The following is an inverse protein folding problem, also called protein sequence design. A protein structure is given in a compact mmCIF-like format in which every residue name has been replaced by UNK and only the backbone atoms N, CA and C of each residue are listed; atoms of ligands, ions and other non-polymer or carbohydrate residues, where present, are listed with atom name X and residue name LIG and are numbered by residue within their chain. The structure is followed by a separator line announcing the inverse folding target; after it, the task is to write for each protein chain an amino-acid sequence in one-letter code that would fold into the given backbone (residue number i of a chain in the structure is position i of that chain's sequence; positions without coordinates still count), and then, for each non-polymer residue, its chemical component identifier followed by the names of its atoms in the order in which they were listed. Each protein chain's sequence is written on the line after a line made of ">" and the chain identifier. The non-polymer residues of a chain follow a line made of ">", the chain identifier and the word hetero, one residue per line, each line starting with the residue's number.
data_IF_684969290408
#
_entry.id   IF_684969290408
#
_cell.length_a   1.000
_cell.length_b   1.000
_cell.length_c   1.000
_cell.angle_alpha   90.00
_cell.angle_beta   90.00
_cell.angle_gamma   90.00
#
_symmetry.space_group_name_H-M   'P 1'
#
loop_
_entity.id
_entity.type
_entity.pdbx_description
1 polymer ?
#
# COMPACT_ATOMS: atom_id res chain seq x y z
N UNK A 1 -0.08 -4.74 -26.59
CA UNK A 1 -0.22 -3.74 -26.80
C UNK A 1 0.81 -2.91 -25.93
N UNK A 2 1.27 -1.59 -26.59
CA UNK A 2 1.84 -0.85 -25.80
C UNK A 2 1.04 0.10 -25.09
N UNK A 3 1.97 -0.28 -23.71
CA UNK A 3 1.10 0.72 -22.44
C UNK A 3 2.35 1.43 -21.95
N UNK A 4 1.61 2.85 -21.56
CA UNK A 4 2.19 3.85 -21.07
C UNK A 4 2.14 3.73 -19.14
N UNK A 5 2.73 2.94 -18.90
CA UNK A 5 2.67 3.40 -17.35
C UNK A 5 3.12 4.73 -16.65
N UNK A 6 2.43 5.68 -16.34
CA UNK A 6 2.65 7.31 -15.41
C UNK A 6 2.47 6.97 -13.81
N UNK A 7 3.72 7.28 -13.52
CA UNK A 7 4.06 8.01 -11.93
C UNK A 7 4.88 8.34 -11.70
N UNK A 8 4.75 9.34 -10.91
CA UNK A 8 5.73 10.09 -10.50
C UNK A 8 6.92 9.69 -9.47
N UNK A 9 6.78 8.41 -8.69
CA UNK A 9 7.76 7.62 -8.06
C UNK A 9 7.68 6.38 -9.32
N UNK A 10 8.91 5.83 -9.38
CA UNK A 10 9.54 5.03 -10.07
C UNK A 10 10.94 4.63 -9.39
N UNK A 11 11.36 3.34 -9.17
CA UNK A 11 12.82 2.66 -8.50
C UNK A 11 13.61 4.14 -9.51
N UNK A 12 14.85 4.25 -8.64
CA UNK A 12 15.28 4.11 -7.43
C UNK A 12 14.45 4.41 -6.12
N UNK A 13 13.20 5.27 -6.28
CA UNK A 13 12.43 5.61 -4.99
C UNK A 13 11.38 4.05 -5.11
N UNK A 14 11.52 4.31 -3.24
CA UNK A 14 10.77 3.35 -2.77
C UNK A 14 9.92 3.68 -2.14
N UNK A 15 8.76 4.07 -2.98
CA UNK A 15 7.12 3.92 -2.04
C UNK A 15 5.95 2.97 -2.14
N UNK A 16 5.00 2.63 -2.19
CA UNK A 16 4.04 2.06 -2.19
C UNK A 16 3.88 1.97 -3.79
N UNK A 17 3.02 3.03 -3.99
CA UNK A 17 2.96 3.85 -5.60
C UNK A 17 4.06 2.84 -6.70
N UNK A 18 5.58 3.25 -6.37
CA UNK A 18 6.46 2.49 -6.93
C UNK A 18 6.83 1.19 -7.07
N UNK A 19 6.29 0.61 -6.29
CA UNK A 19 6.57 -0.98 -6.26
C UNK A 19 5.12 -1.40 -6.72
N UNK A 20 3.99 -1.17 -6.59
CA UNK A 20 3.40 -0.88 -7.66
C UNK A 20 3.44 -1.17 -9.34
N UNK A 21 3.74 0.29 -9.21
CA UNK A 21 3.79 0.50 -10.58
C UNK A 21 4.97 -0.27 -11.26
N UNK A 22 6.07 -0.77 -10.39
CA UNK A 22 7.12 -1.99 -11.03
C UNK A 22 6.70 -3.14 -11.35
N UNK A 23 5.37 -3.35 -10.49
CA UNK A 23 5.10 -4.99 -9.89
C UNK A 23 4.11 -5.04 -11.45
N UNK A 24 2.86 -3.92 -11.39
CA UNK A 24 2.08 -3.98 -12.98
C UNK A 24 3.21 -4.14 -14.05
N UNK A 25 3.85 -3.49 -14.06
CA UNK A 25 4.77 -3.30 -15.66
C UNK A 25 5.77 -3.99 -15.77
N UNK A 26 6.32 -5.21 -14.93
CA UNK A 26 6.84 -6.45 -14.89
C UNK A 26 5.88 -7.76 -15.44
N UNK A 27 4.90 -7.85 -14.99
CA UNK A 27 3.66 -8.71 -15.01
C UNK A 27 3.26 -8.12 -16.66
N UNK A 28 2.97 -6.97 -17.25
CA UNK A 28 2.70 -6.42 -18.17
C UNK A 28 3.17 -7.18 -19.65
N UNK A 29 5.11 -6.97 -19.12
CA UNK A 29 6.08 -7.19 -19.91
C UNK A 29 5.86 -8.96 -19.83
N UNK A 30 5.57 -9.79 -19.11
CA UNK A 30 5.83 -10.89 -18.94
C UNK A 30 4.48 -11.91 -20.11
N UNK A 31 3.31 -11.16 -20.03
CA UNK A 31 2.05 -11.11 -20.83
C UNK A 31 2.32 -10.76 -22.08
N UNK A 32 3.19 -10.31 -22.65
CA UNK A 32 3.91 -10.11 -24.17
C UNK A 32 3.33 -8.75 -24.82
N UNK A 33 3.14 -7.70 -23.41
CA UNK A 33 3.15 -6.33 -24.13
C UNK A 33 4.24 -5.48 -23.75
N UNK A 34 4.68 -4.54 -25.15
CA UNK A 34 5.51 -3.35 -24.74
C UNK A 34 4.85 -2.52 -24.05
N UNK A 35 5.86 -1.85 -22.66
CA UNK A 35 5.53 -1.39 -21.54
C UNK A 35 6.90 -0.10 -21.59
N UNK A 36 5.93 0.81 -21.82
CA UNK A 36 6.67 2.27 -21.35
C UNK A 36 6.78 2.83 -20.03
N UNK A 37 7.41 3.57 -19.00
CA UNK A 37 7.28 4.33 -17.62
C UNK A 37 7.81 5.60 -18.07
N UNK A 38 6.69 6.23 -17.73
CA UNK A 38 6.93 8.05 -17.33
C UNK A 38 7.31 8.37 -15.99
N UNK A 39 8.20 8.51 -15.88
CA UNK A 39 8.42 9.13 -14.37
C UNK A 39 9.22 10.26 -14.02
N UNK A 40 9.36 10.52 -12.72
CA UNK A 40 10.06 11.78 -12.44
C UNK A 40 11.66 11.49 -12.53
N UNK A 41 12.74 12.45 -12.64
CA UNK A 41 14.25 11.91 -12.39
C UNK A 41 14.42 12.03 -10.99
N UNK A 42 15.80 11.61 -11.12
CA UNK A 42 16.01 11.21 -9.78
C UNK A 42 17.70 11.53 -9.77
N UNK A 43 18.48 12.31 -8.81
CA UNK A 43 19.63 12.36 -8.89
C UNK A 43 20.63 11.10 -9.53
N UNK A 44 21.30 11.02 -10.17
CA UNK A 44 22.35 10.13 -10.77
C UNK A 44 21.47 9.19 -11.51
N UNK A 45 20.56 9.14 -12.08
CA UNK A 45 19.55 8.36 -13.06
C UNK A 45 19.70 8.55 -13.98
N UNK A 46 20.01 7.85 -15.18
CA UNK A 46 20.10 8.28 -16.31
C UNK A 46 18.81 8.27 -16.56
N UNK A 47 18.14 9.50 -17.79
CA UNK A 47 17.24 9.91 -18.65
C UNK A 47 16.52 8.83 -18.56
N UNK A 48 16.53 7.76 -19.85
CA UNK A 48 16.37 6.58 -20.37
C UNK A 48 17.36 5.55 -20.10
N UNK A 49 16.42 4.40 -19.67
CA UNK A 49 16.91 3.00 -19.19
C UNK A 49 16.08 1.71 -19.71
N UNK A 50 16.38 0.26 -19.80
CA UNK A 50 15.46 -0.70 -19.79
C UNK A 50 15.91 -1.45 -18.44
N UNK A 51 14.69 -1.49 -18.21
CA UNK A 51 14.91 -2.44 -17.18
C UNK A 51 14.01 -3.66 -16.85
N UNK A 52 14.51 -5.27 -17.11
CA UNK A 52 13.44 -6.04 -17.15
C UNK A 52 12.11 -6.01 -18.09
N UNK A 53 13.17 -5.50 -19.26
CA UNK A 53 12.14 -5.32 -20.54
C UNK A 53 11.18 -4.31 -20.24
N UNK A 54 11.59 -3.33 -19.36
CA UNK A 54 10.57 -1.87 -19.35
C UNK A 54 11.12 -0.72 -19.37
N UNK A 55 10.84 -0.29 -20.74
CA UNK A 55 11.20 1.06 -21.27
C UNK A 55 11.06 2.44 -20.44
N UNK A 56 11.73 2.92 -19.42
CA UNK A 56 11.96 3.98 -18.52
C UNK A 56 12.49 5.46 -19.47
N UNK A 57 11.34 5.67 -18.93
CA UNK A 57 11.95 7.25 -19.39
C UNK A 57 11.73 8.43 -18.11
N UNK A 58 12.51 8.89 -17.91
CA UNK A 58 12.71 10.30 -16.70
C UNK A 58 12.44 11.31 -17.24
N UNK A 59 11.32 12.05 -16.82
CA UNK A 59 10.85 13.36 -16.74
C UNK A 59 12.12 14.05 -15.99
N UNK A 60 12.64 15.69 -16.39
CA UNK A 60 13.21 16.31 -15.45
C UNK A 60 12.51 17.34 -14.61
N UNK A 61 12.90 16.90 -12.98
CA UNK A 61 12.51 17.07 -12.13
C UNK A 61 12.41 17.95 -11.15
N UNK A 62 11.86 18.94 -10.34
CA UNK A 62 12.61 19.80 -9.07
C UNK A 62 11.43 19.09 -8.20
N UNK A 63 12.16 18.88 -6.77
CA UNK A 63 11.55 18.40 -5.43
C UNK A 63 11.71 19.66 -4.50
N UNK A 64 10.10 19.48 -4.04
CA UNK A 64 9.95 19.83 -2.92
C UNK A 64 10.45 19.28 -1.40
N UNK A 65 11.21 20.04 -0.80
CA UNK A 65 11.97 18.65 0.56
C UNK A 65 11.32 18.11 1.93
N UNK A 66 11.64 17.52 2.24
CA UNK A 66 10.42 17.06 2.91
C UNK A 66 10.36 17.89 4.31
N UNK A 67 8.97 17.74 5.02
CA UNK A 67 9.07 18.17 6.56
C UNK A 67 8.05 20.38 5.75
N UNK A 68 8.18 20.44 4.66
CA UNK A 68 7.17 21.44 3.99
C UNK A 68 6.07 21.94 4.06
N UNK A 69 5.53 20.09 3.46
CA UNK A 69 3.86 19.44 3.14
C UNK A 69 3.49 18.55 4.30
N UNK A 70 4.85 18.02 5.33
CA UNK A 70 3.90 17.37 6.56
C UNK A 70 4.04 15.90 5.69
N UNK A 71 4.57 15.68 4.78
CA UNK A 71 5.07 14.62 3.48
C UNK A 71 6.53 14.11 4.05
N UNK A 72 6.68 12.49 4.18
CA UNK A 72 8.14 12.41 5.02
C UNK A 72 8.78 11.95 3.39
N UNK A 73 9.05 12.42 2.85
CA UNK A 73 9.56 12.23 1.27
C UNK A 73 9.16 13.10 0.32
N UNK A 74 10.34 13.68 -0.11
CA UNK A 74 10.35 14.88 -1.13
C UNK A 74 8.93 14.27 -2.61
N UNK A 75 8.19 15.59 -2.43
CA UNK A 75 7.56 15.42 -3.65
C UNK A 75 8.20 15.92 -5.22
N UNK A 76 7.71 15.08 -6.16
CA UNK A 76 8.42 15.76 -7.27
C UNK A 76 7.37 16.63 -8.24
N UNK A 77 8.21 17.49 -8.52
CA UNK A 77 7.26 17.66 -9.79
C UNK A 77 7.95 18.65 -10.94
N UNK A 78 7.65 18.58 -12.34
CA UNK A 78 7.52 18.15 -13.52
C UNK A 78 7.35 19.89 -14.20
N UNK A 79 6.80 20.64 -13.77
CA UNK A 79 6.20 21.87 -14.24
C UNK A 79 7.58 22.52 -14.90
N UNK A 80 8.30 22.49 -15.91
CA UNK A 80 9.11 23.36 -16.41
C UNK A 80 8.73 23.55 -17.84
N UNK A 81 9.35 24.68 -18.43
CA UNK A 81 9.35 24.98 -19.74
C UNK A 81 9.69 23.84 -20.52
N UNK A 82 9.50 23.24 -21.34
CA UNK A 82 9.50 21.68 -22.45
C UNK A 82 9.02 20.72 -22.09
N UNK A 83 8.51 20.65 -20.54
CA UNK A 83 8.15 18.93 -20.19
C UNK A 83 7.18 18.90 -21.37
N UNK A 84 6.24 19.60 -21.44
CA UNK A 84 4.81 19.29 -22.71
C UNK A 84 5.44 18.62 -24.17
N UNK A 85 6.59 19.28 -24.40
CA UNK A 85 7.12 18.89 -25.48
C UNK A 85 7.80 17.60 -25.40
N UNK A 86 8.62 17.40 -24.22
CA UNK A 86 8.92 16.19 -23.94
C UNK A 86 8.20 14.87 -24.00
N UNK A 87 7.03 15.25 -23.29
CA UNK A 87 5.77 14.07 -23.05
C UNK A 87 4.65 13.73 -24.84
N UNK A 88 4.60 14.93 -25.42
CA UNK A 88 4.36 14.67 -26.62
C UNK A 88 5.00 13.62 -27.47
N UNK A 89 6.35 14.35 -27.54
CA UNK A 89 7.42 13.79 -28.17
C UNK A 89 7.06 11.80 -27.38
N UNK A 90 7.26 11.70 -26.51
CA UNK A 90 6.89 10.23 -26.02
C UNK A 90 6.06 9.18 -26.83
N UNK A 91 4.70 10.42 -26.44
CA UNK A 91 3.49 10.12 -27.37
C UNK A 91 3.58 9.35 -28.70
N UNK A 92 4.14 10.10 -29.42
CA UNK A 92 4.50 9.98 -30.82
C UNK A 92 5.65 8.82 -31.28
N UNK A 93 6.47 8.59 -30.51
CA UNK A 93 7.71 7.75 -30.14
C UNK A 93 6.59 6.28 -30.08
N UNK A 94 6.50 6.20 -28.86
CA UNK A 94 5.56 5.04 -27.79
C UNK A 94 4.30 4.60 -28.69
N UNK A 95 3.43 5.97 -29.31
CA UNK A 95 1.86 5.68 -29.41
C UNK A 95 1.05 4.55 -29.14
N UNK A 96 0.81 4.87 -28.07
CA UNK A 96 0.43 4.04 -26.54
C UNK A 96 -0.81 3.45 -27.18
N UNK A 97 -1.45 2.59 -26.68
CA UNK A 97 -2.66 2.05 -26.95
C UNK A 97 -3.30 2.37 -25.90
N UNK A 98 -2.88 2.16 -24.36
CA UNK A 98 -3.43 2.95 -22.96
C UNK A 98 -2.70 3.38 -22.45
N UNK A 99 -3.05 4.02 -21.65
CA UNK A 99 -2.00 5.20 -20.56
C UNK A 99 -2.61 4.33 -19.08
N UNK A 100 -1.94 4.22 -18.42
CA UNK A 100 -2.17 3.83 -16.93
C UNK A 100 -1.02 4.55 -16.16
N UNK A 101 -2.19 5.69 -15.24
CA UNK A 101 -1.82 6.58 -14.78
C UNK A 101 -1.58 5.98 -13.15
N UNK A 102 -0.78 6.44 -12.24
CA UNK A 102 -1.16 5.89 -10.77
C UNK A 102 -0.85 7.05 -10.23
N UNK A 103 -1.38 7.46 -9.44
CA UNK A 103 -1.55 8.82 -8.18
C UNK A 103 -2.45 10.40 -9.29
N UNK A 104 -3.41 10.44 -8.47
CA UNK A 104 -4.48 11.45 -8.63
C UNK A 104 -4.15 13.28 -8.59
N UNK A 105 -3.09 13.46 -8.22
CA UNK A 105 -2.09 14.33 -7.77
C UNK A 105 -0.41 15.21 -8.19
N UNK A 106 -0.38 14.46 -8.94
CA UNK A 106 0.81 14.43 -9.45
C UNK A 106 0.47 15.36 -10.77
N UNK A 107 1.60 16.51 -11.06
CA UNK A 107 1.37 16.97 -12.41
C UNK A 107 1.60 16.52 -13.54
N UNK A 108 2.59 15.79 -13.36
CA UNK A 108 3.36 14.43 -14.51
C UNK A 108 1.35 14.00 -14.59
N UNK A 109 0.91 13.41 -14.10
CA UNK A 109 -0.31 13.09 -14.22
C UNK A 109 -1.13 13.88 -15.09
N UNK A 110 -1.16 15.41 -14.75
CA UNK A 110 -1.71 16.27 -15.52
C UNK A 110 -1.20 16.55 -16.92
N UNK A 111 0.03 16.47 -17.28
CA UNK A 111 0.78 16.67 -18.26
C UNK A 111 0.12 15.60 -19.47
N UNK A 112 0.33 14.23 -18.88
CA UNK A 112 0.07 13.23 -19.45
C UNK A 112 -1.16 12.83 -20.02
N UNK A 113 -2.13 13.55 -18.94
CA UNK A 113 -3.74 13.44 -19.05
C UNK A 113 -4.32 13.98 -20.39
N UNK A 114 -3.68 15.58 -20.15
CA UNK A 114 -4.03 16.07 -21.37
C UNK A 114 -3.31 15.87 -22.65
N UNK A 115 -2.26 15.23 -22.93
CA UNK A 115 -1.63 14.57 -23.96
C UNK A 115 -2.71 13.75 -24.53
N UNK A 116 -2.68 12.65 -23.54
CA UNK A 116 -3.81 11.70 -24.03
C UNK A 116 -5.03 11.65 -23.78
N UNK A 117 -5.56 12.96 -23.95
CA UNK A 117 -6.59 13.50 -24.15
C UNK A 117 -7.13 13.99 -25.64
N UNK A 118 -5.38 14.66 -25.82
CA UNK A 118 -5.37 15.40 -27.51
C UNK A 118 -5.50 14.23 -28.57
N UNK A 119 -4.90 13.39 -28.07
CA UNK A 119 -4.45 12.22 -29.31
C UNK A 119 -5.74 10.97 -28.76
N UNK A 120 -6.77 11.40 -28.45
CA UNK A 120 -7.93 10.39 -28.13
C UNK A 120 -7.11 8.95 -27.94
N UNK A 121 -5.82 8.81 -26.71
CA UNK A 121 -5.78 7.56 -25.84
C UNK A 121 -6.21 7.02 -24.86
N UNK A 122 -7.07 6.12 -24.46
CA UNK A 122 -7.63 6.04 -23.75
C UNK A 122 -6.61 5.76 -22.19
N UNK A 123 -7.83 6.09 -20.80
CA UNK A 123 -7.09 6.24 -19.85
C UNK A 123 -7.15 5.23 -18.61
N UNK A 124 -6.57 4.65 -18.18
CA UNK A 124 -7.13 4.30 -16.59
C UNK A 124 -6.40 4.82 -15.31
N UNK A 125 -6.87 5.18 -14.67
CA UNK A 125 -6.49 6.38 -13.17
C UNK A 125 -6.58 5.49 -11.86
N UNK A 126 -5.52 4.97 -11.76
CA UNK A 126 -5.35 4.34 -10.23
C UNK A 126 -4.81 5.25 -8.56
N UNK A 127 -5.97 5.28 -8.24
CA UNK A 127 -6.17 6.09 -6.91
C UNK A 127 -5.73 5.60 -5.50
N UNK A 128 -4.81 5.59 -5.60
CA UNK A 128 -4.20 4.66 -4.18
C UNK A 128 -4.42 5.25 -2.55
N UNK A 129 -4.30 6.33 -2.51
CA UNK A 129 -4.64 7.80 -1.10
C UNK A 129 -5.45 8.50 -1.49
N UNK A 130 -6.23 9.12 -0.43
CA UNK A 130 -6.68 10.65 -0.57
C UNK A 130 -5.71 11.27 -0.15
N UNK A 131 -5.65 12.79 -0.60
CA UNK A 131 -4.97 13.47 0.12
C UNK A 131 -5.03 13.76 1.10
N UNK A 132 -4.39 13.83 2.36
CA UNK A 132 -4.25 13.88 3.65
C UNK A 132 -3.48 15.31 4.28
N UNK A 133 -3.35 16.34 5.10
CA UNK A 133 -2.78 16.51 5.74
C UNK A 133 -2.99 17.26 7.19
N UNK A 134 -2.23 17.17 8.21
CA UNK A 134 -2.66 17.29 9.81
C UNK A 134 -3.12 18.40 10.22
N UNK A 135 -2.08 19.84 9.04
CA UNK A 135 -2.78 20.78 10.09
C UNK A 135 -4.29 20.73 9.21
N UNK A 136 -5.45 21.14 9.40
CA UNK A 136 -7.09 22.01 9.28
C UNK A 136 -7.01 22.55 8.29
N UNK A 137 -5.87 23.50 8.03
CA UNK A 137 -5.96 24.84 7.43
C UNK A 137 -5.56 24.33 5.88
N UNK A 138 -4.68 24.13 5.75
CA UNK A 138 -3.97 23.01 4.56
C UNK A 138 -4.84 22.35 4.36
N UNK A 139 -5.27 21.07 5.07
CA UNK A 139 -6.35 19.83 4.77
C UNK A 139 -7.71 20.52 3.96
N UNK A 140 -7.95 21.80 4.44
CA UNK A 140 -9.22 22.54 4.08
C UNK A 140 -9.00 22.61 2.69
N UNK A 141 -7.63 23.66 2.13
CA UNK A 141 -7.18 24.24 1.04
C UNK A 141 -6.65 22.92 0.21
N UNK A 142 -6.13 22.03 0.41
CA UNK A 142 -5.93 20.73 -0.45
C UNK A 142 -7.44 20.00 -0.75
N UNK A 143 -8.24 20.11 0.04
CA UNK A 143 -9.73 19.42 -0.32
C UNK A 143 -10.84 20.12 -1.13
N UNK A 144 -10.14 21.47 -1.07
CA UNK A 144 -10.75 22.62 -2.12
C UNK A 144 -9.85 22.65 -3.39
N UNK A 145 -9.33 22.63 -3.60
CA UNK A 145 -8.24 21.96 -4.79
C UNK A 145 -8.42 20.67 -5.32
N UNK A 146 -8.58 19.67 -4.69
CA UNK A 146 -8.97 18.28 -5.05
C UNK A 146 -10.55 18.14 -5.56
N UNK A 147 -11.00 18.66 -5.08
CA UNK A 147 -12.68 18.70 -5.18
C UNK A 147 -12.66 19.74 -6.78
N UNK A 148 -11.98 20.99 -6.70
CA UNK A 148 -11.99 21.68 -8.01
C UNK A 148 -10.98 21.66 -9.52
N UNK A 149 -9.93 22.10 -9.24
CA UNK A 149 -8.39 21.89 -9.94
C UNK A 149 -8.56 20.47 -10.50
N UNK A 150 -8.10 19.44 -9.15
CA UNK A 150 -7.90 17.89 -9.23
C UNK A 150 -8.87 17.41 -10.10
N UNK A 151 -10.07 17.32 -9.55
CA UNK A 151 -11.23 16.85 -10.43
C UNK A 151 -11.72 17.01 -11.83
N UNK A 152 -11.55 18.38 -12.21
CA UNK A 152 -11.43 18.93 -13.55
C UNK A 152 -10.34 18.29 -14.79
N UNK A 153 -9.35 18.13 -13.67
CA UNK A 153 -8.13 17.68 -14.66
C UNK A 153 -8.33 15.92 -14.57
N UNK A 154 -8.57 15.35 -14.03
CA UNK A 154 -8.75 13.87 -13.77
C UNK A 154 -9.83 13.46 -14.74
N UNK A 155 -10.84 14.97 -14.77
CA UNK A 155 -12.29 13.84 -15.77
C UNK A 155 -11.86 14.33 -17.11
N UNK A 156 -10.51 14.98 -17.96
CA UNK A 156 -10.15 15.25 -19.05
C UNK A 156 -10.18 13.77 -19.75
N UNK A 157 -11.06 13.97 -20.73
CA UNK A 157 -10.87 12.52 -22.01
C UNK A 157 -11.79 11.11 -20.76
N UNK A 158 -11.99 11.22 -20.17
CA UNK A 158 -13.54 10.57 -19.32
C UNK A 158 -12.53 9.56 -19.06
N UNK A 159 -11.90 9.05 -17.85
CA UNK A 159 -10.75 8.08 -17.86
C UNK A 159 -11.24 6.96 -16.72
N UNK A 160 -11.64 5.36 -16.98
CA UNK A 160 -11.83 4.80 -16.18
C UNK A 160 -10.89 4.52 -14.86
N UNK A 161 -11.41 4.98 -14.04
CA UNK A 161 -11.10 5.40 -12.29
C UNK A 161 -10.78 4.04 -11.55
N UNK A 162 -9.90 3.49 -11.16
CA UNK A 162 -9.54 2.32 -10.10
C UNK A 162 -9.22 3.00 -8.80
N UNK A 163 -9.53 2.40 -7.67
CA UNK A 163 -9.56 2.55 -6.25
C UNK A 163 -8.91 1.41 -5.68
N UNK A 164 -8.00 1.64 -5.47
CA UNK A 164 -7.42 -0.16 -4.33
C UNK A 164 -7.95 -0.45 -2.61
N UNK A 165 -8.90 0.23 -2.48
CA UNK A 165 -10.07 0.01 -1.53
C UNK A 165 -11.51 0.59 -1.53
N UNK A 166 -12.38 -0.07 -0.35
CA UNK A 166 -13.52 0.73 -0.69
C UNK A 166 -13.52 1.75 -0.05
N UNK A 167 -12.92 2.37 0.87
CA UNK A 167 -12.46 3.79 1.37
C UNK A 167 -11.93 4.65 0.03
N UNK A 168 -11.15 4.22 -0.88
CA UNK A 168 -10.69 5.09 -1.62
C UNK A 168 -11.84 4.97 -3.09
N UNK A 169 -12.29 4.16 -3.47
CA UNK A 169 -13.30 3.74 -4.32
C UNK A 169 -14.33 4.76 -3.91
N UNK A 170 -14.83 5.26 -2.58
CA UNK A 170 -16.09 5.60 -2.29
C UNK A 170 -15.36 7.04 -2.54
N UNK A 171 -14.49 7.33 -1.86
CA UNK A 171 -13.79 8.83 -2.29
C UNK A 171 -13.58 9.02 -3.64
N UNK A 172 -13.19 8.49 -4.43
CA UNK A 172 -12.85 8.84 -5.59
C UNK A 172 -14.17 8.89 -6.26
N UNK A 173 -15.10 8.21 -5.89
CA UNK A 173 -16.60 8.66 -6.54
C UNK A 173 -17.27 9.58 -6.39
N UNK A 174 -16.98 9.75 -5.19
CA UNK A 174 -17.43 11.12 -4.58
C UNK A 174 -16.70 12.62 -5.47
N UNK A 175 -15.67 12.26 -5.47
CA UNK A 175 -15.03 13.27 -5.55
C UNK A 175 -14.69 13.81 -6.89
N UNK A 176 -14.79 12.55 -8.24
CA UNK A 176 -14.51 13.08 -9.05
C UNK A 176 -15.53 12.40 -10.13
N UNK A 177 -16.39 11.99 -9.92
CA UNK A 177 -17.53 11.58 -10.32
C UNK A 177 -17.45 11.42 -11.51
N UNK A 178 -16.78 10.31 -11.77
CA UNK A 178 -16.57 9.76 -13.19
C UNK A 178 -17.44 9.18 -13.78
N UNK A 179 -17.23 9.72 -15.33
CA UNK A 179 -18.48 10.12 -16.29
C UNK A 179 -18.57 8.55 -17.27
N UNK A 180 -17.57 7.87 -16.99
CA UNK A 180 -17.27 6.15 -17.99
C UNK A 180 -17.93 5.07 -16.61
N UNK A 181 -18.64 5.03 -16.15
CA UNK A 181 -19.21 4.58 -15.01
C UNK A 181 -18.45 4.32 -13.68
N UNK A 182 -18.76 3.49 -12.74
CA UNK A 182 -18.43 4.22 -11.25
C UNK A 182 -16.63 3.61 -11.64
N UNK A 183 -16.46 3.92 -9.94
CA UNK A 183 -14.97 3.63 -9.50
C UNK A 183 -15.00 1.90 -9.43
N UNK A 184 -14.17 1.31 -10.17
CA UNK A 184 -13.48 -0.12 -10.26
C UNK A 184 -12.98 -0.14 -8.97
N UNK A 185 -13.10 -1.48 -8.46
CA UNK A 185 -11.62 -1.68 -7.33
C UNK A 185 -10.82 -2.82 -7.99
N UNK A 186 -9.39 -2.59 -7.72
CA UNK A 186 -8.63 -3.16 -7.95
C UNK A 186 -7.29 -3.07 -6.79
N UNK A 187 -7.53 -4.40 -6.21
CA UNK A 187 -6.30 -3.90 -4.89
C UNK A 187 -5.01 -3.62 -5.57
N UNK A 188 -4.56 -3.23 -4.35
CA UNK A 188 -2.54 -3.17 -4.37
C UNK A 188 -2.30 -4.34 -4.98
N UNK A 189 -0.75 -4.64 -5.75
CA UNK A 189 -0.11 -5.61 -5.64
C UNK A 189 0.57 -6.06 -4.41
N UNK A 190 0.66 -7.40 -4.90
CA UNK A 190 1.99 -8.42 -3.30
C UNK A 190 2.51 -9.09 -3.96
N UNK A 191 3.79 -9.03 -3.90
CA UNK A 191 4.88 -10.10 -4.42
C UNK A 191 5.09 -10.69 -3.12
N UNK A 192 4.14 -12.27 -3.34
CA UNK A 192 3.72 -12.95 -1.98
C UNK A 192 5.12 -13.60 -2.03
N UNK A 193 5.72 -13.65 -2.94
CA UNK A 193 7.25 -14.60 -2.70
C UNK A 193 8.22 -14.19 -2.28
N UNK A 194 8.25 -12.75 -2.32
CA UNK A 194 9.46 -12.11 -1.45
C UNK A 194 9.11 -12.46 -0.33
N UNK A 195 8.46 -12.60 0.40
CA UNK A 195 7.90 -12.51 1.82
C UNK A 195 8.24 -14.16 2.47
N UNK A 196 8.17 -15.06 1.85
CA UNK A 196 7.94 -16.75 2.09
C UNK A 196 9.67 -17.57 3.02
N UNK A 197 10.67 -16.35 2.83
CA UNK A 197 12.51 -16.29 2.94
C UNK A 197 12.46 -15.27 4.07
N UNK A 198 13.01 -15.55 5.24
CA UNK A 198 13.54 -15.54 6.30
C UNK A 198 13.79 -15.70 7.58
N UNK A 199 15.06 -15.22 8.28
CA UNK A 199 15.92 -15.65 9.32
C UNK A 199 15.33 -15.26 10.67
N UNK A 200 13.78 -15.90 10.58
CA UNK A 200 13.33 -14.95 12.70
C UNK A 200 14.25 -15.72 13.17
N UNK A 201 15.16 -16.22 13.34
CA UNK A 201 16.11 -17.17 14.57
C UNK A 201 17.42 -16.25 14.59
N UNK A 202 17.40 -15.60 13.56
CA UNK A 202 18.59 -14.35 13.53
C UNK A 202 17.93 -13.22 14.58
N UNK A 203 16.49 -12.54 14.77
CA UNK A 203 16.15 -11.68 14.98
C UNK A 203 15.82 -11.90 16.91
N UNK A 204 15.55 -13.46 16.91
CA UNK A 204 14.99 -13.79 18.25
C UNK A 204 16.43 -13.66 19.06
N UNK A 205 17.23 -14.54 18.05
CA UNK A 205 18.72 -14.08 19.04
C UNK A 205 19.00 -12.64 19.48
N UNK A 206 19.06 -11.62 18.12
CA UNK A 206 19.77 -10.29 18.13
C UNK A 206 18.68 -9.67 19.23
N UNK A 207 17.39 -9.67 19.60
CA UNK A 207 16.75 -9.11 20.32
C UNK A 207 16.42 -9.68 21.83
N UNK A 208 17.12 -11.27 21.97
CA UNK A 208 17.27 -12.10 23.41
C UNK A 208 15.71 -12.43 23.28
N UNK A 209 15.16 -12.65 22.14
CA UNK A 209 13.44 -13.05 22.51
C UNK A 209 13.57 -14.48 22.95
N UNK A 210 14.41 -15.51 22.92
CA UNK A 210 14.26 -16.87 23.35
C UNK A 210 12.94 -17.31 21.87
N UNK A 211 12.56 -18.31 22.56
CA UNK A 211 11.29 -19.11 22.39
C UNK A 211 9.74 -18.39 23.08
N UNK A 212 9.97 -16.94 23.39
CA UNK A 212 8.94 -16.62 23.43
C UNK A 212 7.91 -16.50 22.69
N UNK A 213 6.26 -16.47 22.85
CA UNK A 213 5.71 -15.73 22.22
C UNK A 213 5.62 -14.67 21.54
N UNK A 214 5.80 -13.83 19.83
CA UNK A 214 5.82 -12.68 19.93
C UNK A 214 4.67 -12.41 19.26
N UNK A 215 3.89 -11.22 19.33
CA UNK A 215 3.13 -10.56 18.70
C UNK A 215 3.51 -9.57 18.03
N UNK A 216 3.41 -10.07 16.57
CA UNK A 216 4.44 -8.73 15.95
C UNK A 216 3.26 -7.89 15.48
N UNK A 217 3.54 -6.37 15.40
CA UNK A 217 2.97 -5.22 15.26
C UNK A 217 4.05 -4.09 14.40
N UNK A 218 3.58 -4.56 12.76
CA UNK A 218 4.56 -4.59 11.72
C UNK A 218 4.16 -3.07 10.90
N UNK A 219 4.73 -1.92 10.70
CA UNK A 219 4.67 -0.85 10.00
C UNK A 219 4.57 0.28 10.58
N UNK A 220 4.66 1.51 10.30
CA UNK A 220 4.51 2.66 10.85
C UNK A 220 3.28 3.06 11.74
N UNK A 221 3.67 3.49 13.17
CA UNK A 221 2.77 3.83 14.13
C UNK A 221 2.54 5.54 13.94
N UNK A 222 1.16 5.25 13.16
CA UNK A 222 0.41 7.05 12.83
C UNK A 222 -0.66 6.75 13.98
N UNK A 223 -1.96 7.93 14.10
CA UNK A 223 -2.96 8.06 14.27
C UNK A 223 -4.38 7.43 14.21
N UNK A 224 -4.07 7.03 12.72
CA UNK A 224 -5.38 5.53 12.63
C UNK A 224 -4.56 4.42 12.30
N UNK A 225 -3.30 3.89 13.10
CA UNK A 225 -2.74 2.57 13.40
C UNK A 225 -1.75 2.71 14.38
N UNK A 226 -2.38 3.08 15.79
CA UNK A 226 -1.53 3.73 16.86
C UNK A 226 -1.57 2.88 17.80
N UNK A 227 -2.02 1.56 17.10
CA UNK A 227 -1.13 0.37 18.55
C UNK A 227 -2.03 0.15 20.11
N UNK A 228 -2.65 1.49 20.35
CA UNK A 228 -3.51 1.85 21.91
C UNK A 228 -4.69 0.54 21.66
N UNK A 229 -4.98 0.18 20.47
CA UNK A 229 -5.98 -1.32 21.20
C UNK A 229 -5.72 -2.41 21.43
N UNK A 230 -4.25 -2.42 20.96
CA UNK A 230 -3.35 -3.65 21.11
C UNK A 230 -2.92 -3.60 22.14
N UNK A 231 -2.32 -2.39 23.12
CA UNK A 231 -2.11 -2.23 24.48
C UNK A 231 -3.29 -1.99 25.34
N UNK A 232 -4.21 -2.07 24.93
CA UNK A 232 -5.14 -1.99 25.71
C UNK A 232 -5.12 -3.88 26.40
N UNK A 233 -5.30 -4.42 25.43
CA UNK A 233 -5.12 -5.76 25.31
C UNK A 233 -4.51 -6.66 25.96
N UNK A 234 -2.98 -5.90 25.68
CA UNK A 234 -2.03 -6.98 26.31
C UNK A 234 -1.84 -6.86 28.19
N UNK A 235 -2.67 -6.16 29.13
CA UNK A 235 -3.02 -7.06 30.42
C UNK A 235 -3.65 -8.07 30.47
N UNK A 236 -4.64 -8.31 29.93
CA UNK A 236 -5.01 -9.75 29.75
C UNK A 236 -4.69 -10.97 28.63
N UNK A 237 -3.63 -10.61 27.61
CA UNK A 237 -3.67 -11.65 27.15
C UNK A 237 -1.61 -11.92 28.06
N UNK A 238 -1.20 -10.98 28.57
CA UNK A 238 -0.11 -11.01 29.95
C UNK A 238 -0.02 -11.87 30.66
N UNK A 239 -1.86 -11.88 31.36
CA UNK A 239 -2.19 -12.99 32.02
C UNK A 239 -2.30 -14.51 31.90
N UNK A 240 -2.29 -14.57 30.97
CA UNK A 240 -2.47 -16.07 30.13
C UNK A 240 -1.09 -16.24 29.41
N UNK A 241 -0.41 -15.25 28.92
CA UNK A 241 0.76 -15.67 28.50
C UNK A 241 1.93 -14.89 28.77
N UNK A 242 2.28 -14.68 30.52
CA UNK A 242 2.92 -14.09 30.89
C UNK A 242 5.14 -14.06 30.30
N UNK A 243 5.41 -14.64 28.98
CA UNK A 243 6.23 -14.50 28.43
C UNK A 243 6.28 -13.99 27.58
N UNK A 244 4.58 -13.28 26.64
CA UNK A 244 4.61 -12.67 25.74
C UNK A 244 5.40 -11.50 25.44
N UNK A 245 5.47 -10.88 24.40
CA UNK A 245 6.05 -10.02 24.08
C UNK A 245 5.84 -9.23 22.42
N UNK A 246 5.41 -7.62 22.63
CA UNK A 246 5.02 -7.20 21.43
C UNK A 246 6.15 -6.46 20.59
N UNK A 247 6.41 -6.56 19.77
CA UNK A 247 7.41 -6.06 19.24
C UNK A 247 7.15 -5.72 17.98
N UNK A 248 7.47 -4.10 18.18
CA UNK A 248 6.79 -2.50 17.40
C UNK A 248 7.66 -2.53 16.42
N UNK A 249 7.23 -3.32 15.02
CA UNK A 249 8.57 -2.71 13.74
C UNK A 249 7.98 -1.78 13.16
N UNK A 250 8.78 -0.51 12.85
CA UNK A 250 8.26 0.62 12.02
C UNK A 250 8.62 2.23 12.65
N UNK A 251 8.63 2.82 12.04
CA UNK A 251 9.18 4.64 12.14
C UNK A 251 7.86 4.74 13.42
N UNK A 252 8.25 5.45 14.50
CA UNK A 252 7.20 5.98 16.13
C UNK A 252 6.87 7.55 14.84
N UNK A 253 5.33 7.30 14.60
CA UNK A 253 5.22 9.21 14.41
C UNK A 253 3.99 9.48 15.30
N UNK A 254 3.71 8.35 16.25
CA UNK A 254 2.76 8.29 17.12
C UNK A 254 3.18 7.87 18.46
N UNK A 255 3.26 8.01 19.85
CA UNK A 255 3.96 7.38 20.45
C UNK A 255 2.95 7.04 21.85
N UNK A 256 1.69 7.65 21.73
CA UNK A 256 0.21 7.37 22.96
C UNK A 256 0.51 5.61 23.33
N UNK A 257 0.85 4.60 22.63
CA UNK A 257 1.08 3.42 22.66
C UNK A 257 1.63 2.96 23.75
N UNK A 258 2.59 3.85 23.90
CA UNK A 258 4.25 3.67 25.18
C UNK A 258 3.80 4.63 26.14
N UNK A 259 3.36 5.48 25.79
CA UNK A 259 2.61 6.40 27.56
C UNK A 259 1.22 5.24 28.32
N UNK A 260 0.63 4.98 27.26
CA UNK A 260 -0.68 3.31 27.64
C UNK A 260 0.19 2.53 28.12
N UNK A 261 1.67 1.73 27.66
CA UNK A 261 2.32 0.59 28.60
C UNK A 261 2.61 0.76 29.93
N UNK A 262 2.99 2.01 29.85
CA UNK A 262 3.49 2.36 31.32
C UNK A 262 2.51 2.36 32.18
N UNK A 263 1.08 3.17 31.61
CA UNK A 263 0.40 3.57 32.31
C UNK A 263 -0.59 2.02 33.01
N UNK A 264 -0.30 1.16 32.25
CA UNK A 264 -0.83 -0.14 32.70
C UNK A 264 -0.03 -1.19 32.90
N UNK A 265 1.21 -1.34 33.19
CA UNK A 265 2.39 -1.33 34.00
C UNK A 265 2.92 -2.52 32.71
N UNK A 266 2.73 -2.43 31.35
CA UNK A 266 3.06 -4.07 30.48
C UNK A 266 4.06 -3.64 29.40
N UNK A 267 4.87 -2.33 30.13
CA UNK A 267 6.09 -1.72 29.14
C UNK A 267 7.20 -2.77 29.12
N UNK A 268 7.48 -3.48 30.07
CA UNK A 268 8.69 -4.73 29.79
C UNK A 268 8.27 -5.83 28.91
N UNK A 269 6.82 -5.98 28.24
CA UNK A 269 6.19 -6.71 27.05
C UNK A 269 6.81 -5.79 26.03
N UNK A 270 7.15 -4.25 25.88
CA UNK A 270 6.84 -4.20 24.89
C UNK A 270 8.20 -3.65 24.22
N UNK A 271 8.61 -3.90 22.57
CA UNK A 271 10.50 -3.95 22.15
C UNK A 271 9.65 -2.87 21.19
N UNK A 272 10.48 -1.72 21.08
CA UNK A 272 10.05 -0.70 19.79
C UNK A 272 11.84 -0.91 19.07
N UNK A 273 11.47 -1.23 17.96
CA UNK A 273 12.84 -1.45 17.13
C UNK A 273 13.17 -0.20 16.29
N UNK A 274 11.93 0.87 15.82
CA UNK A 274 12.27 1.54 14.79
C UNK A 274 12.02 1.21 13.70
N UNK A 275 12.49 1.69 12.58
CA UNK A 275 12.56 1.74 11.31
C UNK A 275 13.78 0.68 11.07
N UNK A 276 12.93 -0.95 10.26
CA UNK A 276 14.02 -1.59 9.86
C UNK A 276 14.60 -1.38 8.13
N UNK A 277 15.22 -1.91 7.79
CA UNK A 277 15.89 -2.18 6.39
C UNK A 277 15.32 -2.85 5.67
N UNK A 278 14.76 -2.50 4.73
CA UNK A 278 13.67 -3.94 3.78
C UNK A 278 13.63 -4.86 3.59
N UNK A 279 15.50 -5.32 3.37
CA UNK A 279 15.77 -6.58 3.43
C UNK A 279 15.42 -7.57 4.21
N UNK A 280 15.17 -6.77 5.52
CA UNK A 280 15.62 -7.48 6.62
C UNK A 280 13.87 -7.31 7.33
N UNK A 281 13.36 -7.17 6.77
CA UNK A 281 11.59 -7.29 7.36
C UNK A 281 11.39 -8.87 7.26
N UNK A 282 11.49 -10.13 6.07
CA UNK A 282 11.07 -10.86 5.88
C UNK A 282 11.53 -11.77 6.97
N UNK A 283 12.66 -11.03 8.06
CA UNK A 283 13.42 -11.82 9.01
C UNK A 283 12.22 -11.29 10.60
N UNK A 284 12.11 -10.08 10.62
CA UNK A 284 11.24 -10.15 11.47
C UNK A 284 9.69 -10.48 11.36
N UNK A 285 9.37 -10.90 9.83
CA UNK A 285 8.45 -11.57 9.61
C UNK A 285 8.28 -13.07 10.34
N UNK A 286 9.37 -13.60 9.55
CA UNK A 286 9.82 -15.11 10.58
C UNK A 286 9.88 -15.25 12.00
N UNK A 287 10.26 -13.94 12.59
CA UNK A 287 10.25 -14.07 13.71
C UNK A 287 8.88 -14.30 14.99
N UNK A 288 7.96 -13.86 13.99
CA UNK A 288 6.54 -13.47 14.98
C UNK A 288 5.36 -15.08 15.13
N UNK A 289 4.95 -14.56 16.31
CA UNK A 289 4.03 -15.88 16.46
C UNK A 289 2.70 -15.56 15.79
N UNK A 290 2.26 -14.17 16.01
CA UNK A 290 0.96 -13.75 15.32
C UNK A 290 1.08 -12.17 14.96
N UNK A 291 0.67 -11.56 13.85
CA UNK A 291 0.74 -9.81 13.79
C UNK A 291 -0.16 -9.56 13.84
N UNK A 292 -0.73 -8.42 14.81
CA UNK A 292 -1.77 -7.41 15.12
C UNK A 292 -1.14 -6.27 15.00
N UNK A 293 -1.75 -5.03 13.79
CA UNK A 293 -1.53 -3.96 13.88
C UNK A 293 -2.65 -3.36 13.57
N UNK A 294 -3.65 -3.33 12.63
CA UNK A 294 -4.65 -3.05 11.54
C UNK A 294 -5.94 -3.34 12.69
N UNK A 295 -5.77 -2.61 13.99
CA UNK A 295 -6.79 -2.51 15.13
C UNK A 295 -7.83 -1.14 15.12
N UNK A 296 -7.46 -0.51 14.15
CA UNK A 296 -8.12 0.75 14.54
C UNK A 296 -9.54 0.69 13.24
N UNK A 297 -9.42 -0.17 12.89
CA UNK A 297 -10.87 -0.04 11.85
C UNK A 297 -10.64 0.03 10.54
N UNK A 298 -9.67 0.85 10.29
CA UNK A 298 -9.11 1.83 9.09
C UNK A 298 -9.42 0.69 7.42
N UNK A 299 -8.87 -0.44 8.13
CA UNK A 299 -8.89 -1.39 6.65
C UNK A 299 -7.79 -2.09 6.68
N UNK A 300 -7.43 -2.99 6.24
CA UNK A 300 -6.28 -4.03 5.80
C UNK A 300 -5.13 -3.33 4.94
N UNK A 301 -4.08 -3.03 5.98
CA UNK A 301 -2.83 -2.61 5.17
C UNK A 301 -2.12 -3.54 4.26
N UNK A 302 -1.37 -2.99 3.33
CA UNK A 302 -0.30 -3.58 2.42
C UNK A 302 0.27 -4.42 3.25
N UNK A 303 0.82 -3.62 4.47
CA UNK A 303 2.15 -4.54 5.35
C UNK A 303 1.10 -6.02 6.18
N UNK A 304 0.16 -5.44 6.43
CA UNK A 304 -0.45 -6.95 6.98
C UNK A 304 -0.70 -7.80 5.72
N UNK A 305 -0.94 -7.38 4.71
CA UNK A 305 -0.97 -8.67 3.37
C UNK A 305 0.46 -9.48 3.16
N UNK A 306 1.42 -8.70 3.35
CA UNK A 306 3.19 -9.22 3.40
C UNK A 306 3.04 -10.22 4.70
N UNK A 307 2.39 -9.68 6.06
CA UNK A 307 2.78 -10.70 6.69
C UNK A 307 1.77 -12.14 6.29
N UNK A 308 0.44 -11.77 6.10
CA UNK A 308 0.30 -13.10 5.47
C UNK A 308 0.68 -13.48 3.96
N UNK A 309 1.46 -13.34 3.56
CA UNK A 309 2.22 -13.80 2.30
C UNK A 309 4.01 -14.88 3.01
N UNK A 310 4.45 -14.16 4.43
CA UNK A 310 4.88 -14.71 5.06
C UNK A 310 4.67 -15.68 5.93
N UNK A 311 3.05 -16.39 5.58
CA UNK A 311 3.03 -17.35 6.39
C UNK A 311 3.07 -16.72 7.99
N UNK A 312 2.66 -16.02 8.36
CA UNK A 312 2.32 -15.35 9.81
C UNK A 312 1.12 -14.85 9.89
N UNK A 313 0.09 -15.72 10.89
CA UNK A 313 -1.30 -15.75 10.91
C UNK A 313 -1.68 -14.01 11.52
N UNK A 314 -2.02 -13.67 11.32
CA UNK A 314 -2.84 -11.88 11.73
C UNK A 314 -4.53 -12.02 12.57
N UNK A 315 -4.00 -10.89 12.94
CA UNK A 315 -5.42 -10.52 13.57
C UNK A 315 -5.84 -9.22 13.66
N UNK A 316 -6.68 -8.77 13.06
CA UNK A 316 -7.49 -7.62 12.41
C UNK A 316 -8.58 -7.03 13.30
N UNK A 317 -8.85 -5.26 12.81
CA UNK A 317 -10.19 -5.34 13.61
C UNK A 317 -10.77 -4.43 12.24
N UNK A 318 -10.88 -5.11 10.94
CA UNK A 318 -11.61 -4.02 10.11
C UNK A 318 -13.21 -4.28 9.65
N UNK A 319 -13.95 -3.50 8.75
CA UNK A 319 -15.10 -3.88 8.29
C UNK A 319 -14.71 -4.74 7.21
N UNK A 320 -15.95 -5.65 7.08
CA UNK A 320 -16.34 -7.02 6.16
C UNK A 320 -15.98 -6.66 5.00
N UNK A 321 -16.75 -5.46 4.49
CA UNK A 321 -16.83 -4.90 3.21
C UNK A 321 -15.64 -4.18 2.78
N UNK A 322 -14.41 -4.16 3.30
CA UNK A 322 -13.43 -3.68 3.33
C UNK A 322 -12.78 -3.60 1.25
N UNK A 323 -13.21 -4.73 0.61
CA UNK A 323 -12.91 -5.18 -0.55
C UNK A 323 -13.94 -5.11 -0.99
N UNK A 324 -14.92 -4.38 -2.21
CA UNK A 324 -15.77 -4.36 -3.44
C UNK A 324 -15.79 -5.61 -3.82
N UNK A 325 -16.44 -6.31 -4.01
CA UNK A 325 -16.29 -7.52 -4.49
C UNK A 325 -15.41 -9.17 -4.05
N UNK A 326 -15.64 -8.87 -2.85
CA UNK A 326 -14.71 -10.03 -2.23
C UNK A 326 -15.44 -10.08 -0.90
N UNK A 327 -15.93 -10.96 -0.83
CA UNK A 327 -17.20 -12.00 0.64
C UNK A 327 -15.81 -12.21 1.28
N UNK A 328 -15.76 -11.17 2.36
CA UNK A 328 -14.81 -11.98 3.77
C UNK A 328 -15.48 -12.94 4.61
N UNK A 329 -16.77 -13.32 4.39
CA UNK A 329 -17.34 -14.05 5.20
C UNK A 329 -16.79 -15.84 4.89
N UNK A 330 -16.39 -15.54 3.47
CA UNK A 330 -15.94 -16.89 2.45
C UNK A 330 -14.91 -17.20 3.46
N UNK A 331 -14.44 -16.79 4.29
CA UNK A 331 -12.93 -16.23 4.16
C UNK A 331 -12.73 -16.33 6.01
N UNK A 332 -13.25 -17.24 7.00
CA UNK A 332 -13.89 -17.03 8.53
C UNK A 332 -12.53 -16.87 9.08
N UNK A 333 -10.91 -17.92 8.50
CA UNK A 333 -9.58 -18.12 8.73
C UNK A 333 -8.76 -16.47 9.02
N UNK A 334 -9.62 -15.96 8.19
CA UNK A 334 -8.80 -14.15 8.09
C UNK A 334 -8.64 -13.60 9.73
N UNK A 335 -9.34 -13.98 10.88
CA UNK A 335 -9.21 -13.47 11.69
C UNK A 335 -9.50 -12.35 12.12
N UNK A 336 -10.33 -11.61 11.11
CA UNK A 336 -11.28 -10.51 11.15
C UNK A 336 -12.27 -10.36 12.20
N UNK A 337 -12.43 -8.93 12.97
CA UNK A 337 -13.46 -8.41 13.82
C UNK A 337 -13.57 -6.93 13.82
N UNK A 338 -15.18 -6.97 13.90
CA UNK A 338 -15.58 -5.38 14.26
C UNK A 338 -15.73 -4.48 15.94
N UNK A 339 -15.10 -5.85 16.67
CA UNK A 339 -15.14 -5.53 17.99
C UNK A 339 -13.95 -4.41 18.33
N UNK A 340 -14.42 -3.22 18.81
CA UNK A 340 -13.35 -2.79 19.35
C UNK A 340 -12.92 -3.06 21.15
N UNK A 341 -13.53 -4.19 21.33
CA UNK A 341 -13.72 -4.38 22.57
C UNK A 341 -12.02 -5.04 23.18
N UNK A 342 -11.01 -4.23 24.23
CA UNK A 342 -9.86 -5.01 24.30
C UNK A 342 -9.85 -6.13 25.01
N UNK A 343 -11.05 -6.76 25.38
CA UNK A 343 -11.30 -8.15 25.85
C UNK A 343 -10.84 -8.84 24.44
N UNK A 344 -12.50 -8.57 23.79
CA UNK A 344 -12.37 -9.53 22.38
C UNK A 344 -11.19 -9.71 21.33
N UNK A 345 -10.44 -8.55 21.66
CA UNK A 345 -9.18 -8.78 21.19
C UNK A 345 -8.30 -9.51 21.88
N UNK A 346 -8.13 -9.50 22.80
CA UNK A 346 -7.24 -10.23 23.73
C UNK A 346 -7.34 -12.10 23.62
N UNK A 347 -8.69 -12.50 23.65
CA UNK A 347 -9.57 -13.50 23.35
C UNK A 347 -8.95 -14.36 22.05
N UNK A 348 -9.24 -13.27 20.70
CA UNK A 348 -9.18 -13.91 19.79
C UNK A 348 -7.22 -13.71 19.67
N UNK A 349 -6.82 -12.75 20.17
CA UNK A 349 -5.01 -13.54 20.24
C UNK A 349 -4.62 -14.45 21.16
N UNK A 350 -5.06 -14.67 22.24
CA UNK A 350 -4.74 -15.69 23.22
C UNK A 350 -5.29 -16.98 22.39
N UNK A 351 -6.76 -16.98 21.51
CA UNK A 351 -6.49 -18.44 21.33
C UNK A 351 -5.62 -18.60 19.55
N UNK A 352 -5.17 -17.74 19.28
CA UNK A 352 -4.05 -18.00 18.26
C UNK A 352 -3.02 -18.36 19.24
N UNK A 353 -2.36 -17.88 20.29
CA UNK A 353 -1.41 -18.09 20.71
C UNK A 353 -0.99 -19.75 21.37
N UNK A 354 -3.06 -19.97 21.95
CA UNK A 354 -2.58 -21.45 22.62
C UNK A 354 -2.27 -22.18 21.56
N UNK A 355 -2.39 -22.27 20.52
CA UNK A 355 -2.89 -23.47 19.48
C UNK A 355 -1.64 -23.40 18.49
N UNK A 356 -0.88 -24.40 18.05
CA UNK A 356 -0.19 -24.36 17.08
C UNK A 356 -0.51 -24.70 15.84
N UNK A 357 -1.26 -25.93 15.73
CA UNK A 357 -1.98 -26.51 14.39
C UNK A 357 -2.92 -25.29 14.20
N UNK A 358 -3.64 -24.72 15.20
CA UNK A 358 -4.20 -23.48 14.84
C UNK A 358 -3.96 -22.24 14.18
N UNK A 359 -2.58 -22.26 14.22
CA UNK A 359 -2.02 -21.03 13.68
C UNK A 359 -1.75 -20.97 12.27
N UNK A 360 -1.41 -22.72 12.51
CA UNK A 360 -0.91 -23.31 10.97
C UNK A 360 -2.05 -23.24 10.04
N UNK A 361 -3.09 -23.12 10.30
CA UNK A 361 -4.65 -23.62 9.30
C UNK A 361 -4.51 -22.13 9.01
N UNK A 362 -4.33 -20.97 10.17
CA UNK A 362 -4.95 -19.45 9.72
C UNK A 362 -4.15 -19.31 9.07
N UNK A 363 -2.90 -19.32 9.42
CA UNK A 363 -1.61 -18.79 8.44
C UNK A 363 -1.73 -19.52 7.10
N UNK A 364 -2.32 -20.53 6.28
CA UNK A 364 -2.09 -20.85 4.87
C UNK A 364 -3.27 -20.41 4.49
N UNK A 365 -4.64 -20.86 4.90
CA UNK A 365 -5.71 -19.95 4.72
C UNK A 365 -5.69 -18.26 4.31
N UNK A 366 -4.90 -17.53 5.30
CA UNK A 366 -4.78 -16.52 4.76
C UNK A 366 -3.66 -16.03 4.12
N UNK A 367 -2.67 -16.49 3.23
CA UNK A 367 -1.75 -16.71 2.57
C UNK A 367 -2.57 -17.21 1.03
N UNK A 368 -3.23 -18.55 1.11
CA UNK A 368 -4.16 -18.47 0.11
C UNK A 368 -5.03 -17.01 -0.41
N UNK A 369 -5.45 -16.34 0.50
CA UNK A 369 -6.62 -15.14 0.52
C UNK A 369 -5.28 -14.34 -0.54
N UNK A 370 -4.41 -13.78 0.53
CA UNK A 370 -3.71 -13.14 -0.20
C UNK A 370 -2.82 -13.32 -1.83
N UNK A 371 -2.56 -14.70 -2.08
CA UNK A 371 -1.92 -15.08 -2.92
C UNK A 371 -3.37 -15.15 -4.09
N UNK A 372 -4.89 -15.64 -3.95
CA UNK A 372 -5.70 -15.60 -4.89
C UNK A 372 -6.03 -13.79 -5.64
N UNK A 373 -5.88 -12.69 -4.70
CA UNK A 373 -6.65 -11.50 -5.03
C UNK A 373 -5.75 -10.97 -5.30
N UNK A 374 -4.47 -10.35 -4.60
CA UNK A 374 -3.08 -9.76 -4.38
C UNK A 374 -2.24 -9.86 -5.10
N UNK A 375 -2.23 -11.42 -5.59
CA UNK A 375 -0.33 -11.50 -6.87
C UNK A 375 -0.26 -10.38 -7.61
N UNK A 376 0.91 -9.99 -8.04
CA UNK A 376 0.85 -8.87 -9.20
C UNK A 376 0.40 -9.63 -10.70
N UNK A 377 0.27 -10.29 -10.81
CA UNK A 377 0.22 -11.17 -11.88
C UNK A 377 -1.57 -11.44 -12.06
N UNK A 378 -1.97 -11.27 -10.60
CA UNK A 378 -3.91 -11.67 -11.08
C UNK A 378 -4.42 -9.90 -11.07
N UNK A 379 -3.84 -9.23 -10.22
CA UNK A 379 -3.80 -7.58 -10.27
C UNK A 379 -3.38 -7.15 -11.99
N UNK A 380 -2.19 -7.58 -12.40
CA UNK A 380 -2.10 -6.54 -13.63
C UNK A 380 -3.10 -7.46 -14.51
N UNK A 381 -3.56 -8.57 -14.31
CA UNK A 381 -4.51 -9.25 -15.69
C UNK A 381 -6.18 -8.39 -15.33
N UNK A 382 -6.58 -8.28 -14.28
CA UNK A 382 -7.60 -7.45 -14.01
C UNK A 382 -7.69 -5.86 -14.68
N UNK A 383 -6.64 -4.96 -14.85
CA UNK A 383 -5.90 -4.21 -15.64
C UNK A 383 -5.94 -4.60 -16.79
N UNK A 384 -5.45 -5.68 -17.22
CA UNK A 384 -5.28 -5.99 -18.85
C UNK A 384 -7.39 -5.99 -19.33
N UNK A 385 -7.63 -6.46 -19.22
CA UNK A 385 -9.07 -7.01 -18.96
C UNK A 385 -9.45 -5.63 -18.86
N UNK A 386 -9.62 -4.59 -18.33
CA UNK A 386 -10.34 -3.38 -18.60
C UNK A 386 -9.26 -2.32 -19.56
N UNK A 387 -7.97 -2.86 -19.89
CA UNK A 387 -7.33 -2.09 -20.85
C UNK A 387 -8.30 -2.26 -22.39
N UNK A 388 -8.37 -3.77 -22.41
CA UNK A 388 -9.23 -4.82 -23.50
C UNK A 388 -10.32 -4.22 -23.85
N UNK A 389 -11.13 -3.68 -22.42
CA UNK A 389 -12.73 -3.00 -22.43
C UNK A 389 -12.08 -1.29 -23.07
N UNK A 390 -11.60 -1.00 -22.73
CA UNK A 390 -11.33 0.39 -23.16
C UNK A 390 -11.05 0.89 -24.29
N UNK A 391 -10.20 -0.22 -24.95
CA UNK A 391 -10.06 -0.21 -26.56
C UNK A 391 -10.96 -0.62 -27.29
N UNK A 392 -12.33 -1.57 -27.08
CA UNK A 392 -13.41 -1.83 -27.57
C UNK A 392 -14.63 -0.85 -28.31
#
# INVERSE_FOLDING_TARGET
>A
MRILVVNSFFPPRTTGSAHFSLDVAREYVKQGHEVWVATTAVPGSPEREEMDGIHVVRVPAWSVTPGSLAFNYALPFVFRPGVIRRIKRLFDEVRPDVVHQNGQFFDLTFVTTWVAWRRHVPRVLTVHTPLMHTSPVLRAFISMVDRTALRLLNSLGRPLIVGVDRYVCEMAQRRYRPRRGPVQFIPATLRVDQFATGDGDRVRQQLGLGDRPIILSFGHVIPIRSRVPLIQALPRIAEQFPDVRVLVVGEVYYDEFQRLAHELGVVDHVIVTGRVPHAEVPDYLAAATVESHDLDGHGLGITTMEVMAARVPIFARVRRDVFPGIDLDEWPELQIVESAEPAAIADSICHLLSSAEFRAQVAERQFEFVSRYFRAEVVAGRYLELFDELRA
#
